data_IF_568199018033
#
_entry.id   IF_568199018033
#
_cell.length_a   1.000
_cell.length_b   1.000
_cell.length_c   1.000
_cell.angle_alpha   90.00
_cell.angle_beta   90.00
_cell.angle_gamma   90.00
#
_symmetry.space_group_name_H-M   'P 1'
#
loop_
_entity.id
_entity.type
_entity.pdbx_description
1 polymer ?
#
# COMPACT_ATOMS: atom_id res chain seq x y z
N UNK A 1 39.75 4.63 -60.85
CA UNK A 1 40.07 3.50 -60.77
C UNK A 1 39.48 2.39 -59.67
N UNK A 2 38.22 1.66 -59.76
CA UNK A 2 37.69 0.56 -60.66
C UNK A 2 38.82 -0.77 -59.90
N UNK A 3 37.86 -1.34 -58.99
CA UNK A 3 36.34 -1.94 -59.37
C UNK A 3 35.75 -3.12 -58.56
N UNK A 4 34.77 -3.21 -57.90
CA UNK A 4 34.24 -3.70 -57.02
C UNK A 4 33.50 -5.31 -57.85
N UNK A 5 33.92 -6.61 -56.34
CA UNK A 5 33.37 -7.38 -56.61
C UNK A 5 31.73 -7.55 -56.43
N UNK A 6 30.87 -7.99 -56.90
CA UNK A 6 29.68 -8.62 -57.20
C UNK A 6 29.38 -9.97 -57.24
N UNK A 7 28.17 -10.51 -56.97
CA UNK A 7 27.58 -12.34 -57.29
C UNK A 7 27.62 -12.86 -56.01
N UNK A 8 25.98 -13.11 -55.69
CA UNK A 8 24.92 -13.76 -56.98
C UNK A 8 23.75 -13.64 -55.67
N UNK A 9 22.39 -13.50 -56.47
CA UNK A 9 21.52 -13.68 -56.09
C UNK A 9 21.32 -15.25 -55.93
N UNK A 10 19.82 -16.00 -55.26
CA UNK A 10 19.09 -17.00 -55.33
C UNK A 10 17.57 -16.99 -54.53
N UNK A 11 16.92 -16.52 -54.92
CA UNK A 11 14.73 -16.46 -54.95
C UNK A 11 14.39 -17.55 -55.12
N UNK A 12 13.90 -18.28 -54.21
CA UNK A 12 12.76 -19.01 -54.74
C UNK A 12 12.11 -19.31 -53.04
N UNK A 13 10.80 -19.47 -52.28
CA UNK A 13 9.52 -19.50 -52.77
C UNK A 13 9.37 -21.38 -52.79
N UNK A 14 8.68 -22.12 -51.90
CA UNK A 14 7.21 -22.36 -51.75
C UNK A 14 7.23 -23.07 -50.01
N UNK A 15 6.52 -23.24 -48.79
CA UNK A 15 4.48 -23.54 -49.55
C UNK A 15 4.30 -23.54 -48.29
N UNK A 16 2.97 -22.98 -48.40
CA UNK A 16 1.90 -22.97 -46.92
C UNK A 16 1.74 -24.45 -47.19
N UNK A 17 1.00 -24.58 -46.08
CA UNK A 17 -0.18 -25.75 -45.74
C UNK A 17 0.12 -27.51 -45.75
N UNK A 18 0.31 -28.23 -44.50
CA UNK A 18 -0.60 -29.15 -44.01
C UNK A 18 -0.30 -29.63 -43.03
N UNK A 19 -1.59 -28.97 -41.91
CA UNK A 19 -2.84 -29.86 -41.67
C UNK A 19 -2.56 -30.98 -40.84
N UNK A 20 -2.51 -31.48 -39.60
CA UNK A 20 -3.79 -32.29 -38.75
C UNK A 20 -2.94 -33.39 -38.45
N UNK A 21 -2.55 -33.46 -36.81
CA UNK A 21 -3.17 -34.40 -36.11
C UNK A 21 -2.30 -34.77 -34.94
N UNK A 22 -2.56 -34.82 -34.22
CA UNK A 22 -3.35 -35.98 -32.75
C UNK A 22 -3.18 -35.56 -31.52
N UNK A 23 -4.55 -35.13 -31.24
CA UNK A 23 -5.39 -35.55 -29.95
C UNK A 23 -4.88 -36.91 -29.38
N UNK A 24 -5.30 -37.06 -27.99
CA UNK A 24 -5.09 -38.14 -27.49
C UNK A 24 -3.42 -38.01 -26.00
N UNK A 25 -3.91 -38.23 -25.19
CA UNK A 25 -4.52 -38.89 -24.10
C UNK A 25 -3.68 -38.69 -22.70
N UNK A 26 -4.70 -37.82 -21.76
CA UNK A 26 -4.89 -38.01 -20.22
C UNK A 26 -5.51 -39.55 -19.93
N UNK A 27 -4.72 -40.06 -19.07
CA UNK A 27 -5.05 -41.25 -17.71
C UNK A 27 -5.25 -40.41 -16.29
N UNK A 28 -6.21 -41.25 -15.99
CA UNK A 28 -6.35 -40.74 -14.58
C UNK A 28 -5.79 -42.05 -13.31
N UNK A 29 -5.12 -41.87 -12.49
CA UNK A 29 -5.34 -42.81 -11.36
C UNK A 29 -6.52 -42.59 -10.32
N UNK A 30 -7.10 -43.68 -9.83
CA UNK A 30 -8.42 -43.48 -8.95
C UNK A 30 -7.96 -44.56 -7.75
N UNK A 31 -8.90 -43.74 -6.58
CA UNK A 31 -8.75 -44.18 -5.45
C UNK A 31 -9.13 -45.59 -5.28
N UNK A 32 -8.45 -46.20 -3.91
CA UNK A 32 -9.23 -47.13 -3.00
C UNK A 32 -8.60 -47.15 -1.58
N UNK A 33 -9.02 -47.60 -0.09
CA UNK A 33 -9.85 -47.67 0.11
C UNK A 33 -9.52 -47.35 2.10
N UNK A 34 -10.55 -47.41 2.75
CA UNK A 34 -10.26 -47.51 4.40
C UNK A 34 -11.11 -48.82 4.41
N UNK A 35 -11.08 -49.69 6.04
CA UNK A 35 -10.91 -49.22 7.18
C UNK A 35 -10.29 -49.89 8.31
N UNK A 36 -10.05 -48.99 9.30
CA UNK A 36 -10.66 -50.10 10.80
C UNK A 36 -9.83 -49.25 11.95
N UNK A 37 -10.91 -49.24 12.94
CA UNK A 37 -10.86 -48.52 14.16
C UNK A 37 -11.11 -49.22 15.19
N UNK A 38 -11.29 -49.44 16.73
CA UNK A 38 -10.38 -48.39 17.29
C UNK A 38 -9.81 -49.45 18.60
N UNK A 39 -10.21 -48.81 20.09
CA UNK A 39 -10.53 -47.79 20.55
C UNK A 39 -9.60 -47.46 22.23
N UNK A 40 -9.97 -46.37 22.20
CA UNK A 40 -10.27 -46.16 24.26
C UNK A 40 -10.00 -44.60 25.05
N UNK A 41 -11.37 -44.16 25.23
CA UNK A 41 -11.22 -43.38 26.43
C UNK A 41 -10.19 -41.53 26.65
N UNK A 42 -10.51 -40.89 27.46
CA UNK A 42 -11.95 -40.32 28.13
C UNK A 42 -12.03 -38.71 28.18
N UNK A 43 -13.16 -38.39 28.60
CA UNK A 43 -13.08 -37.47 29.78
C UNK A 43 -13.58 -35.90 29.20
N UNK A 44 -14.45 -34.63 29.85
CA UNK A 44 -15.53 -34.05 29.50
C UNK A 44 -14.85 -32.44 29.55
N UNK A 45 -14.81 -31.44 29.24
CA UNK A 45 -14.77 -30.03 29.18
C UNK A 45 -16.08 -29.60 28.64
N UNK A 46 -16.35 -28.92 29.54
CA UNK A 46 -17.30 -27.87 29.55
C UNK A 46 -17.56 -26.91 28.21
N UNK A 47 -18.63 -26.57 28.05
CA UNK A 47 -19.55 -25.89 27.07
C UNK A 47 -19.49 -24.40 27.42
N UNK A 48 -18.35 -23.95 26.11
CA UNK A 48 -18.08 -22.38 26.29
C UNK A 48 -19.41 -21.58 25.23
N UNK A 49 -20.40 -21.07 25.24
CA UNK A 49 -20.95 -20.50 23.90
C UNK A 49 -20.35 -19.97 23.00
N UNK A 50 -20.25 -20.14 21.82
CA UNK A 50 -19.65 -19.51 20.59
C UNK A 50 -20.38 -18.13 20.65
N UNK A 51 -20.13 -17.39 21.08
CA UNK A 51 -20.34 -15.79 20.60
C UNK A 51 -20.96 -15.33 19.54
N UNK A 52 -21.68 -15.42 19.38
CA UNK A 52 -22.33 -15.42 17.62
C UNK A 52 -22.04 -13.91 16.96
N UNK A 53 -20.92 -13.49 16.79
CA UNK A 53 -20.16 -12.61 16.03
C UNK A 53 -20.57 -12.60 14.86
N UNK A 54 -21.91 -12.18 14.09
CA UNK A 54 -22.34 -12.14 12.95
C UNK A 54 -21.53 -10.83 12.26
N UNK A 55 -20.44 -11.33 11.55
CA UNK A 55 -19.25 -11.17 10.63
C UNK A 55 -19.82 -10.72 9.26
N UNK A 56 -19.97 -9.44 8.92
CA UNK A 56 -20.45 -8.99 7.61
C UNK A 56 -18.88 -8.96 6.45
N UNK A 57 -19.19 -10.08 5.61
CA UNK A 57 -18.14 -9.93 4.72
C UNK A 57 -17.95 -8.84 3.99
N UNK A 58 -16.74 -8.30 3.74
CA UNK A 58 -16.28 -7.62 2.48
C UNK A 58 -17.00 -7.93 1.37
N UNK A 59 -18.43 -6.92 1.18
CA UNK A 59 -18.41 -6.99 -0.06
C UNK A 59 -18.22 -5.56 -0.46
N UNK A 60 -16.83 -5.16 -1.42
CA UNK A 60 -17.31 -4.58 -2.40
C UNK A 60 -18.26 -4.52 -3.41
N UNK A 61 -18.84 -3.68 -3.53
CA UNK A 61 -20.07 -3.21 -4.44
C UNK A 61 -20.17 -4.47 -5.34
N UNK A 62 -20.45 -5.47 -5.67
CA UNK A 62 -20.76 -6.41 -6.75
C UNK A 62 -21.12 -5.30 -8.09
N UNK A 63 -21.34 -3.93 -7.92
CA UNK A 63 -21.77 -3.54 -9.17
C UNK A 63 -20.59 -2.90 -9.25
N UNK A 64 -19.09 -2.91 -9.00
CA UNK A 64 -18.27 -2.55 -9.57
C UNK A 64 -17.31 -2.87 -10.99
N UNK A 65 -17.89 -4.45 -11.23
CA UNK A 65 -17.91 -5.21 -12.12
C UNK A 65 -17.51 -4.29 -13.63
N UNK A 66 -17.44 -3.19 -13.82
CA UNK A 66 -17.15 -2.58 -14.95
C UNK A 66 -16.17 -1.64 -15.12
N UNK A 67 -15.07 -1.46 -13.76
CA UNK A 67 -13.99 -1.04 -13.74
C UNK A 67 -13.08 -1.66 -14.92
N UNK A 68 -13.11 -0.98 -16.02
CA UNK A 68 -11.65 -1.39 -17.12
C UNK A 68 -10.21 -1.34 -16.25
N UNK A 69 -9.05 -2.15 -16.78
CA UNK A 69 -8.30 -1.84 -15.77
C UNK A 69 -7.42 -0.45 -16.39
N UNK A 70 -8.16 0.63 -16.41
CA UNK A 70 -7.82 2.09 -16.44
C UNK A 70 -8.65 2.74 -15.96
N UNK A 71 -8.58 4.25 -15.74
CA UNK A 71 -9.36 5.74 -15.41
C UNK A 71 -9.52 5.71 -16.75
N UNK A 72 -10.60 6.65 -16.73
CA UNK A 72 -10.91 7.09 -18.09
C UNK A 72 -10.18 8.65 -18.20
N UNK A 73 -10.13 9.04 -16.88
CA UNK A 73 -9.53 10.39 -17.20
C UNK A 73 -8.82 10.86 -15.74
N UNK A 74 -7.91 12.24 -15.23
CA UNK A 74 -7.69 12.46 -14.10
C UNK A 74 -9.01 12.58 -13.08
N UNK A 75 -9.67 13.35 -14.17
CA UNK A 75 -11.22 13.66 -12.73
C UNK A 75 -11.83 12.41 -12.65
N UNK A 76 -12.29 11.46 -13.26
CA UNK A 76 -12.54 10.16 -12.62
C UNK A 76 -11.66 9.21 -11.76
N UNK A 77 -10.25 9.62 -12.03
CA UNK A 77 -9.49 9.45 -10.86
C UNK A 77 -9.90 10.03 -9.21
N UNK A 78 -9.74 11.32 -9.42
CA UNK A 78 -10.03 12.18 -8.16
C UNK A 78 -11.71 12.05 -7.35
N UNK A 79 -12.86 11.68 -8.62
CA UNK A 79 -14.01 11.33 -7.97
C UNK A 79 -14.03 9.19 -7.51
N UNK A 80 -13.05 8.27 -7.89
CA UNK A 80 -12.92 7.39 -7.00
C UNK A 80 -12.18 7.68 -5.62
N UNK A 81 -11.22 8.26 -5.87
CA UNK A 81 -10.45 8.79 -4.93
C UNK A 81 -11.60 9.22 -3.33
N UNK A 82 -12.07 10.20 -3.50
CA UNK A 82 -13.09 10.61 -3.10
C UNK A 82 -13.83 9.27 -2.31
N UNK A 83 -14.31 8.39 -3.17
CA UNK A 83 -15.16 7.59 -2.64
C UNK A 83 -14.77 6.46 -1.50
N UNK A 84 -13.51 6.29 -1.90
CA UNK A 84 -12.38 5.12 -1.23
C UNK A 84 -11.82 6.24 0.34
N UNK A 85 -11.91 7.24 0.49
CA UNK A 85 -11.61 8.45 1.64
C UNK A 85 -12.93 8.55 2.17
N UNK A 86 -14.01 8.18 1.73
CA UNK A 86 -15.97 8.36 2.28
C UNK A 86 -15.63 6.81 2.49
N UNK A 87 -15.77 5.92 1.87
CA UNK A 87 -15.40 4.42 2.76
C UNK A 87 -14.62 4.26 3.68
N UNK A 88 -13.74 4.73 3.80
CA UNK A 88 -12.35 4.38 5.12
C UNK A 88 -12.90 5.28 6.28
N UNK A 89 -13.10 6.39 6.35
CA UNK A 89 -13.81 7.28 7.47
C UNK A 89 -14.97 6.68 7.94
N UNK A 90 -16.33 6.12 7.08
CA UNK A 90 -17.06 4.92 7.39
C UNK A 90 -16.26 4.35 8.45
N UNK A 91 -15.31 3.23 7.97
CA UNK A 91 -14.98 2.38 8.56
C UNK A 91 -14.48 2.48 9.63
N UNK A 92 -13.74 3.49 9.76
CA UNK A 92 -12.93 3.90 11.10
C UNK A 92 -13.89 4.50 12.10
N UNK A 93 -14.79 4.79 11.71
CA UNK A 93 -16.13 5.62 12.74
C UNK A 93 -16.62 4.62 13.43
N UNK A 94 -16.97 2.97 12.36
CA UNK A 94 -17.75 1.84 12.95
C UNK A 94 -16.45 1.27 13.75
N UNK A 95 -15.49 1.13 13.81
CA UNK A 95 -14.21 0.75 14.85
C UNK A 95 -13.83 1.83 16.21
N UNK A 96 -14.44 2.75 16.13
CA UNK A 96 -14.66 3.63 17.38
C UNK A 96 -16.08 3.21 17.97
N UNK A 97 -17.44 3.19 17.45
CA UNK A 97 -18.69 2.76 18.06
C UNK A 97 -18.60 2.02 19.19
N UNK A 98 -17.87 1.32 19.71
CA UNK A 98 -18.18 0.00 20.15
C UNK A 98 -16.95 0.02 21.55
N UNK A 99 -16.09 1.10 21.82
CA UNK A 99 -14.80 0.91 22.14
C UNK A 99 -15.29 2.79 23.24
N UNK A 100 -14.70 2.48 24.59
CA UNK A 100 -14.99 2.88 25.44
C UNK A 100 -13.92 4.12 25.15
N UNK A 101 -14.28 5.67 25.12
CA UNK A 101 -14.21 7.05 25.67
C UNK A 101 -14.51 7.80 26.39
N UNK A 102 -13.16 8.38 26.74
CA UNK A 102 -13.96 9.84 27.68
C UNK A 102 -14.47 10.63 27.16
N UNK A 103 -15.30 11.39 27.67
CA UNK A 103 -16.31 12.54 26.86
C UNK A 103 -15.56 13.16 26.05
N UNK A 104 -14.85 14.33 26.32
CA UNK A 104 -13.83 14.72 25.41
C UNK A 104 -13.02 14.01 24.49
N UNK A 105 -12.54 12.89 24.58
CA UNK A 105 -11.57 11.96 23.12
C UNK A 105 -12.42 11.83 22.26
N UNK A 106 -13.67 11.55 22.16
CA UNK A 106 -14.18 11.02 20.71
C UNK A 106 -14.40 12.18 20.49
N UNK A 107 -14.34 13.40 20.23
CA UNK A 107 -14.28 14.80 19.73
C UNK A 107 -12.81 15.03 18.77
N UNK A 108 -11.86 14.52 20.29
CA UNK A 108 -10.52 14.82 19.94
C UNK A 108 -9.86 13.58 18.69
N UNK A 109 -10.50 12.35 18.40
CA UNK A 109 -10.59 11.46 17.69
C UNK A 109 -11.12 11.75 16.12
N UNK A 110 -12.28 12.29 16.38
CA UNK A 110 -13.06 12.69 15.06
C UNK A 110 -12.52 14.05 14.73
N UNK A 111 -11.58 14.88 15.49
CA UNK A 111 -10.47 15.71 14.27
C UNK A 111 -9.14 15.33 13.97
N UNK A 112 -9.02 14.39 14.54
CA UNK A 112 -7.77 13.81 13.96
C UNK A 112 -8.04 12.64 12.95
N UNK A 113 -9.48 12.61 12.53
CA UNK A 113 -9.75 11.88 11.03
C UNK A 113 -10.23 13.06 10.28
N UNK A 114 -10.15 14.33 10.86
CA UNK A 114 -11.04 15.32 9.98
C UNK A 114 -12.47 15.18 9.38
N UNK A 115 -12.86 14.54 10.53
CA UNK A 115 -14.68 14.32 10.39
C UNK A 115 -15.33 15.64 10.30
N UNK A 116 -15.95 15.80 9.67
CA UNK A 116 -17.79 16.69 9.86
C UNK A 116 -16.82 18.56 9.99
N UNK A 117 -16.99 19.18 10.61
CA UNK A 117 -16.54 20.58 10.61
C UNK A 117 -15.10 20.57 11.86
N UNK A 118 -14.90 19.51 12.30
CA UNK A 118 -13.78 19.34 13.21
C UNK A 118 -12.48 19.15 12.61
N UNK A 119 -11.42 19.68 12.96
CA UNK A 119 -10.22 19.16 12.70
C UNK A 119 -8.75 19.13 13.64
N UNK A 120 -7.52 18.56 13.10
CA UNK A 120 -6.67 18.75 14.12
C UNK A 120 -5.44 20.61 13.84
N UNK A 121 -4.62 20.77 14.27
CA UNK A 121 -3.70 21.93 14.54
C UNK A 121 -3.18 21.45 13.77
N UNK A 122 -2.40 20.33 12.95
CA UNK A 122 -1.66 19.98 12.30
C UNK A 122 -2.02 19.00 11.43
N UNK A 123 -1.16 18.65 10.46
CA UNK A 123 -1.64 17.53 8.93
C UNK A 123 -1.46 16.44 9.39
N UNK A 124 -2.19 15.30 10.34
CA UNK A 124 -2.25 13.92 10.49
C UNK A 124 -2.66 12.83 9.15
N UNK A 125 -1.99 12.09 9.04
CA UNK A 125 -2.08 11.24 7.61
C UNK A 125 -3.52 10.47 8.02
N UNK A 126 -3.76 10.56 9.11
CA UNK A 126 -5.19 9.97 9.57
C UNK A 126 -6.55 10.72 9.09
N UNK A 127 -6.33 11.75 8.40
CA UNK A 127 -7.30 12.90 8.15
C UNK A 127 -7.53 12.88 7.00
N UNK A 128 -8.62 12.06 6.32
CA UNK A 128 -9.14 11.52 5.65
C UNK A 128 -9.84 13.16 4.19
N UNK A 129 -9.72 13.92 4.86
CA UNK A 129 -10.42 14.97 3.75
C UNK A 129 -9.21 15.86 3.58
N UNK A 130 -7.59 16.27 4.41
CA UNK A 130 -6.47 16.26 4.15
C UNK A 130 -5.84 15.01 3.20
N UNK A 131 -5.98 13.74 3.14
CA UNK A 131 -5.52 12.86 2.70
C UNK A 131 -6.44 12.98 1.09
N UNK A 132 -7.75 13.14 0.90
CA UNK A 132 -8.78 13.71 -0.19
C UNK A 132 -7.49 14.22 -1.33
N UNK A 133 -7.13 15.80 -0.27
CA UNK A 133 -7.20 16.71 -1.40
C UNK A 133 -5.73 16.70 -1.48
N UNK A 134 -4.98 15.80 -0.77
CA UNK A 134 -3.46 15.80 -1.20
C UNK A 134 -3.41 14.63 -2.27
N UNK A 135 -4.53 13.53 -2.49
CA UNK A 135 -4.96 13.02 -3.54
C UNK A 135 -4.97 13.74 -4.92
N UNK A 136 -6.10 14.92 -4.53
CA UNK A 136 -6.51 15.52 -5.81
C UNK A 136 -4.97 16.33 -6.61
N UNK A 137 -4.18 16.99 -5.43
CA UNK A 137 -2.63 17.11 -5.74
C UNK A 137 -1.78 16.07 -6.39
N UNK A 138 -1.56 15.17 -6.07
CA UNK A 138 -0.95 14.24 -6.79
C UNK A 138 -1.40 14.02 -8.13
N UNK A 139 -2.65 13.91 -8.34
CA UNK A 139 -3.27 13.44 -9.22
C UNK A 139 -2.65 14.27 -10.42
N UNK A 140 -3.04 15.95 -9.94
CA UNK A 140 -2.59 17.04 -11.33
C UNK A 140 -1.07 16.74 -11.01
N UNK A 141 -0.70 16.66 -10.51
CA UNK A 141 1.25 16.31 -10.70
C UNK A 141 1.29 14.93 -11.49
N UNK A 142 0.22 14.10 -11.69
CA UNK A 142 0.66 12.90 -12.59
C UNK A 142 0.21 13.54 -13.84
N UNK A 143 -0.49 14.23 -14.14
CA UNK A 143 -0.75 15.02 -15.18
C UNK A 143 0.24 15.62 -15.67
N UNK A 144 0.98 16.40 -14.78
CA UNK A 144 2.09 17.47 -15.80
C UNK A 144 2.96 16.25 -15.61
N UNK A 145 3.40 15.49 -15.16
CA UNK A 145 4.23 14.26 -15.36
C UNK A 145 4.07 13.16 -17.17
N UNK A 146 2.60 13.02 -17.19
CA UNK A 146 1.94 12.44 -18.32
C UNK A 146 2.08 13.24 -19.96
N UNK A 147 2.17 14.98 -19.69
CA UNK A 147 2.54 15.64 -20.19
C UNK A 147 3.52 15.54 -20.30
N UNK A 148 4.86 15.90 -19.83
CA UNK A 148 6.16 15.26 -19.81
C UNK A 148 6.79 13.87 -20.61
N UNK A 149 5.74 12.84 -20.48
CA UNK A 149 6.09 11.68 -21.00
C UNK A 149 5.85 12.19 -22.68
N UNK A 150 5.14 12.65 -22.83
CA UNK A 150 4.42 12.76 -23.88
C UNK A 150 5.42 13.05 -25.19
N UNK A 151 5.95 14.44 -24.61
CA UNK A 151 7.02 15.27 -25.04
C UNK A 151 8.57 14.92 -25.15
N UNK A 152 8.31 14.00 -24.36
CA UNK A 152 9.85 13.05 -24.28
C UNK A 152 10.18 11.69 -24.05
N UNK A 153 9.19 11.03 -25.37
CA UNK A 153 9.42 9.63 -25.46
C UNK A 153 10.27 9.04 -25.17
N UNK A 154 12.21 9.60 -24.84
CA UNK A 154 12.59 8.50 -24.78
C UNK A 154 12.56 8.43 -23.00
N UNK A 155 12.09 8.97 -22.31
CA UNK A 155 12.18 9.02 -21.14
C UNK A 155 11.32 7.49 -20.57
N UNK A 156 12.11 6.99 -19.76
CA UNK A 156 11.66 5.66 -18.85
C UNK A 156 10.76 6.21 -18.15
N UNK A 157 9.23 5.91 -17.79
CA UNK A 157 8.43 5.54 -16.68
C UNK A 157 8.24 4.65 -15.94
N UNK A 158 8.82 4.52 -14.19
CA UNK A 158 9.12 3.17 -14.05
C UNK A 158 8.24 3.36 -12.62
N UNK A 159 7.41 2.20 -12.62
CA UNK A 159 6.35 2.18 -11.20
C UNK A 159 7.47 1.04 -10.30
N UNK A 160 7.88 1.57 -9.10
CA UNK A 160 8.95 0.99 -8.61
C UNK A 160 8.10 0.32 -6.81
N UNK A 161 8.11 -0.52 -6.47
CA UNK A 161 7.79 -0.82 -4.72
C UNK A 161 9.21 -1.51 -4.39
N UNK A 162 9.52 -0.73 -3.57
CA UNK A 162 10.67 -1.06 -2.32
C UNK A 162 10.11 -1.45 -0.73
N UNK A 163 10.28 -2.92 -0.65
CA UNK A 163 9.94 -3.75 0.55
C UNK A 163 10.90 -4.07 1.23
N UNK A 164 11.21 -4.24 2.57
CA UNK A 164 12.22 -4.73 3.38
C UNK A 164 12.04 -5.46 4.58
N UNK A 165 12.16 -6.36 5.19
CA UNK A 165 12.05 -6.65 6.52
C UNK A 165 12.46 -6.22 7.60
N UNK A 166 13.37 -5.29 7.62
CA UNK A 166 14.10 -4.53 8.52
C UNK A 166 13.17 -3.41 8.94
N UNK A 167 12.31 -3.09 8.15
CA UNK A 167 11.25 -1.84 8.23
C UNK A 167 9.58 -1.96 8.19
N UNK A 168 9.64 -3.79 8.89
CA UNK A 168 8.56 -4.99 9.25
C UNK A 168 8.65 -4.83 10.99
N UNK A 169 7.52 -4.21 11.23
CA UNK A 169 7.47 -4.24 12.64
C UNK A 169 6.11 -4.92 13.55
N UNK A 170 6.32 -5.26 14.52
CA UNK A 170 4.93 -5.95 15.46
C UNK A 170 3.62 -4.95 15.50
N UNK A 171 2.91 -4.65 15.44
CA UNK A 171 1.39 -4.47 15.54
C UNK A 171 0.97 -4.13 16.97
N UNK A 172 1.71 -4.85 18.14
CA UNK A 172 1.49 -4.60 19.68
C UNK A 172 2.46 -3.46 20.35
N UNK A 173 3.89 -3.02 19.35
CA UNK A 173 4.73 -2.69 20.77
C UNK A 173 5.64 -2.53 19.92
N UNK A 174 5.64 -2.68 18.40
CA UNK A 174 7.10 -1.81 17.67
C UNK A 174 6.98 -0.47 16.94
N UNK A 175 8.18 -0.42 16.59
CA UNK A 175 8.71 0.97 16.31
C UNK A 175 8.66 0.75 14.22
N UNK A 176 7.61 2.38 14.35
CA UNK A 176 7.54 2.63 12.44
C UNK A 176 8.15 3.13 12.00
N UNK A 177 9.72 2.70 11.32
CA UNK A 177 10.84 3.44 11.15
C UNK A 177 10.66 3.88 9.76
N UNK A 178 9.65 5.14 9.64
CA UNK A 178 9.77 5.78 7.88
C UNK A 178 10.58 6.70 7.82
N UNK A 179 11.42 7.37 8.52
CA UNK A 179 12.40 7.85 7.96
C UNK A 179 13.45 6.87 7.14
N UNK A 180 13.72 6.00 8.26
CA UNK A 180 15.05 5.13 7.96
C UNK A 180 14.97 4.45 6.70
N UNK A 181 13.38 4.40 6.27
CA UNK A 181 12.84 3.45 4.89
C UNK A 181 12.76 4.51 3.77
N UNK A 182 12.31 5.73 3.94
CA UNK A 182 12.34 6.87 3.03
C UNK A 182 13.83 7.07 2.64
N UNK A 183 14.68 7.53 3.68
CA UNK A 183 16.25 7.68 3.86
C UNK A 183 16.75 6.92 2.69
N UNK A 184 16.42 5.51 3.04
CA UNK A 184 16.86 4.52 2.25
C UNK A 184 16.76 4.15 0.64
N UNK A 185 15.44 4.70 0.52
CA UNK A 185 14.95 4.33 -0.71
C UNK A 185 15.78 5.72 -1.71
N UNK A 186 15.43 6.83 -0.74
CA UNK A 186 16.68 7.99 -1.69
C UNK A 186 17.50 7.86 -2.13
N UNK A 187 18.44 7.17 -1.07
CA UNK A 187 19.78 6.93 -1.44
C UNK A 187 19.75 6.17 -2.32
N UNK A 188 19.15 4.75 -2.08
CA UNK A 188 19.44 3.81 -3.39
C UNK A 188 19.16 4.27 -4.96
N UNK A 189 18.11 5.22 -5.13
CA UNK A 189 18.01 6.07 -6.10
C UNK A 189 18.87 6.76 -6.32
N UNK A 190 19.29 7.75 -5.92
CA UNK A 190 20.35 8.99 -5.90
C UNK A 190 22.00 8.02 -6.42
N UNK A 191 21.99 7.42 -5.50
CA UNK A 191 23.51 7.13 -5.77
C UNK A 191 23.59 5.61 -6.95
N UNK A 192 22.80 5.27 -7.29
CA UNK A 192 22.88 4.05 -8.69
C UNK A 192 22.07 4.45 -9.50
N UNK A 193 21.36 5.51 -9.76
CA UNK A 193 20.28 6.35 -11.25
C UNK A 193 20.32 7.29 -11.08
N UNK A 194 20.58 7.76 -12.56
CA UNK A 194 19.70 9.30 -13.11
C UNK A 194 18.46 9.73 -13.13
N UNK A 195 17.83 8.66 -12.25
CA UNK A 195 16.27 8.76 -12.13
C UNK A 195 15.88 9.73 -11.03
N UNK A 196 15.13 10.72 -11.89
CA UNK A 196 14.12 12.10 -11.07
C UNK A 196 13.08 10.63 -10.58
N UNK A 197 12.54 11.04 -9.02
CA UNK A 197 11.56 10.50 -8.41
C UNK A 197 10.78 11.31 -7.37
N UNK A 198 9.41 10.48 -7.51
CA UNK A 198 7.96 11.24 -6.47
C UNK A 198 8.01 10.02 -5.96
N UNK A 199 7.51 9.62 -4.33
CA UNK A 199 6.97 8.37 -4.43
C UNK A 199 6.53 8.53 -2.83
N UNK A 200 5.60 7.95 -2.08
CA UNK A 200 5.25 7.49 -0.48
C UNK A 200 5.61 6.30 -0.31
N UNK A 201 5.58 6.77 1.37
CA UNK A 201 5.73 5.65 2.43
C UNK A 201 3.97 5.19 2.42
N UNK A 202 4.43 4.08 2.55
CA UNK A 202 2.89 3.09 2.81
C UNK A 202 3.08 2.06 3.97
N UNK A 203 2.07 2.03 4.84
CA UNK A 203 2.12 0.91 5.69
C UNK A 203 0.70 0.19 5.87
N UNK A 204 1.62 -1.30 5.77
CA UNK A 204 0.66 -2.38 5.36
C UNK A 204 0.60 -3.29 6.03
N UNK A 205 -0.74 -3.30 7.16
CA UNK A 205 -0.97 -4.93 7.47
C UNK A 205 -0.75 -6.14 7.07
N UNK A 206 -0.01 -6.66 7.61
CA UNK A 206 0.25 -8.25 7.07
C UNK A 206 -0.50 -9.41 8.41
N UNK A 207 -1.70 -10.06 8.43
CA UNK A 207 -2.71 -10.26 8.89
C UNK A 207 -1.95 -11.45 9.64
N UNK A 208 -1.55 -12.45 8.98
CA UNK A 208 -1.30 -13.86 9.19
C UNK A 208 0.46 -14.25 9.17
N UNK A 209 1.13 -12.80 9.56
CA UNK A 209 2.66 -13.23 9.45
C UNK A 209 3.48 -12.55 10.15
N UNK A 210 4.24 -13.57 10.92
CA UNK A 210 5.04 -14.88 10.56
C UNK A 210 4.15 -15.63 10.92
N UNK A 211 4.11 -17.06 10.05
CA UNK A 211 3.25 -18.22 10.53
C UNK A 211 3.24 -18.76 12.00
N UNK A 212 2.13 -18.87 12.36
CA UNK A 212 2.42 -19.61 13.75
C UNK A 212 2.43 -18.51 14.83
N UNK A 213 2.72 -17.79 14.94
CA UNK A 213 2.35 -16.37 15.59
C UNK A 213 1.77 -15.43 16.07
N UNK A 214 1.04 -15.19 17.17
CA UNK A 214 0.46 -14.28 17.58
C UNK A 214 0.27 -12.74 17.55
N UNK A 215 1.33 -13.04 16.56
CA UNK A 215 1.80 -11.33 16.48
C UNK A 215 1.69 -11.18 14.64
N UNK A 216 0.50 -9.77 14.62
CA UNK A 216 0.44 -9.80 13.21
C UNK A 216 1.58 -8.66 13.04
N UNK A 217 1.96 -8.55 11.69
CA UNK A 217 3.06 -7.64 11.07
C UNK A 217 2.56 -6.33 10.71
N UNK A 218 2.78 -4.92 10.64
CA UNK A 218 3.07 -4.24 9.70
C UNK A 218 4.28 -3.88 8.87
N UNK A 219 4.10 -3.43 7.75
CA UNK A 219 5.36 -3.44 6.68
C UNK A 219 5.32 -2.14 6.32
N UNK A 220 5.97 -1.19 6.53
CA UNK A 220 6.69 -0.12 6.23
C UNK A 220 7.35 -0.05 4.95
N UNK A 221 6.68 0.26 3.61
CA UNK A 221 7.59 0.46 1.94
C UNK A 221 7.38 1.79 1.36
N UNK A 222 8.00 1.62 0.18
CA UNK A 222 7.91 2.60 -0.64
C UNK A 222 7.15 2.28 -1.93
N UNK A 223 6.19 3.53 -2.53
CA UNK A 223 6.20 3.15 -3.69
C UNK A 223 6.28 4.63 -4.42
N UNK A 224 7.32 4.08 -5.64
CA UNK A 224 7.96 5.43 -6.27
C UNK A 224 7.89 5.27 -7.90
N UNK A 225 6.63 6.29 -8.12
CA UNK A 225 7.69 6.67 -9.93
C UNK A 225 8.80 7.20 -9.95
N UNK A 226 9.82 6.72 -11.00
CA UNK A 226 10.45 6.99 -11.40
C UNK A 226 10.69 7.59 -12.82
N UNK A 227 11.21 8.45 -13.15
CA UNK A 227 11.43 8.81 -14.89
C UNK A 227 13.08 9.42 -14.91
N UNK A 228 13.56 9.00 -16.39
CA UNK A 228 14.77 9.09 -16.58
C UNK A 228 14.87 8.61 -17.78
N UNK A 229 16.72 8.58 -18.46
CA UNK A 229 17.24 7.81 -19.31
C UNK A 229 16.58 6.27 -19.19
N UNK A 230 16.36 5.44 -19.62
CA UNK A 230 15.92 4.48 -20.32
C UNK A 230 17.19 3.06 -19.96
N UNK A 231 17.16 1.83 -19.04
CA UNK A 231 17.68 0.78 -19.08
C UNK A 231 18.57 0.85 -17.26
N UNK A 232 18.23 1.93 -16.76
CA UNK A 232 18.51 2.02 -15.00
C UNK A 232 18.10 1.18 -14.38
N UNK A 233 16.59 0.46 -14.22
CA UNK A 233 16.31 -0.35 -13.67
C UNK A 233 16.94 -1.76 -12.87
N UNK A 234 17.38 -2.13 -14.24
CA UNK A 234 18.22 -3.29 -14.06
C UNK A 234 19.46 -2.96 -12.88
N UNK A 235 20.09 -2.08 -13.25
CA UNK A 235 21.14 -1.51 -12.05
C UNK A 235 20.42 -1.08 -11.08
N UNK A 236 19.50 -0.60 -10.69
CA UNK A 236 18.47 -0.41 -9.50
C UNK A 236 18.13 -1.52 -8.76
N UNK A 237 18.00 -2.48 -9.40
CA UNK A 237 17.26 -4.28 -8.69
C UNK A 237 19.15 -4.46 -8.02
N UNK A 238 20.23 -4.73 -8.67
CA UNK A 238 21.25 -5.21 -8.40
C UNK A 238 21.48 -4.31 -6.96
N UNK A 239 21.66 -3.18 -7.00
CA UNK A 239 21.89 -2.40 -5.85
C UNK A 239 20.96 -2.30 -4.83
N UNK A 240 19.89 -2.56 -4.80
CA UNK A 240 18.75 -2.51 -3.83
C UNK A 240 18.59 -3.98 -3.42
N UNK A 241 19.29 -4.63 -3.27
CA UNK A 241 19.97 -6.37 -2.45
C UNK A 241 19.61 -5.73 -0.98
N UNK A 242 19.61 -4.42 -0.38
CA UNK A 242 19.53 -4.48 1.02
C UNK A 242 18.17 -4.27 1.63
N UNK A 243 17.52 -3.98 0.71
CA UNK A 243 15.83 -4.50 0.70
C UNK A 243 15.30 -5.88 1.01
N UNK A 244 16.06 -6.35 1.13
CA UNK A 244 15.64 -8.46 1.49
C UNK A 244 14.31 -8.34 2.15
N UNK A 245 13.27 -8.84 1.88
CA UNK A 245 12.16 -9.42 2.14
C UNK A 245 11.90 -10.15 2.52
N UNK A 246 11.33 -11.26 2.86
CA UNK A 246 11.34 -12.73 3.45
C UNK A 246 10.32 -13.28 2.65
N UNK A 247 8.87 -12.66 2.83
CA UNK A 247 7.85 -12.68 1.98
C UNK A 247 7.79 -12.40 0.23
N UNK A 248 8.62 -11.35 -0.01
CA UNK A 248 8.32 -11.09 -1.56
C UNK A 248 9.60 -11.91 -2.30
N UNK A 249 10.56 -12.28 -1.83
CA UNK A 249 11.76 -12.59 -2.29
C UNK A 249 12.54 -11.09 -2.95
N UNK A 250 11.63 -10.90 -3.02
CA UNK A 250 12.58 -9.57 -4.02
C UNK A 250 12.72 -8.49 -3.61
N UNK A 251 14.25 -8.10 -4.16
CA UNK A 251 14.02 -6.46 -3.01
C UNK A 251 13.46 -5.44 -3.37
N UNK A 252 12.92 -5.10 -4.87
CA UNK A 252 11.95 -4.54 -5.58
C UNK A 252 11.40 -5.12 -6.61
N UNK A 253 10.02 -4.49 -6.21
CA UNK A 253 9.41 -5.30 -7.56
C UNK A 253 9.32 -3.70 -8.77
N UNK A 254 9.76 -4.00 -9.67
CA UNK A 254 9.29 -2.92 -10.68
C UNK A 254 8.42 -2.88 -11.88
N UNK A 255 7.34 -2.41 -12.63
CA UNK A 255 6.79 -2.32 -13.64
C UNK A 255 7.11 -0.94 -15.12
N UNK A 256 7.45 -0.91 -15.77
CA UNK A 256 6.45 -0.01 -16.98
C UNK A 256 5.17 0.75 -16.57
N UNK A 257 5.28 2.19 -16.67
CA UNK A 257 4.05 2.46 -16.47
C UNK A 257 3.78 2.72 -17.95
N UNK A 258 2.30 1.89 -18.25
CA UNK A 258 1.77 1.85 -19.61
C UNK A 258 1.06 4.03 -19.82
N UNK A 259 1.70 4.07 -21.15
CA UNK A 259 1.52 5.33 -21.10
C UNK A 259 -0.07 5.78 -21.91
N UNK A 260 -0.88 5.27 -20.69
CA UNK A 260 -2.35 6.40 -21.00
C UNK A 260 -2.69 6.91 -19.96
N UNK A 261 -3.36 8.27 -20.48
CA UNK A 261 -3.51 9.02 -19.65
C UNK A 261 -4.44 8.54 -18.09
N UNK A 262 -5.10 7.34 -18.20
CA UNK A 262 -5.80 7.09 -17.01
C UNK A 262 -5.16 6.23 -16.29
N UNK A 263 -3.71 5.79 -16.70
CA UNK A 263 -2.40 5.00 -16.06
C UNK A 263 -1.91 6.19 -14.61
N UNK A 264 -1.45 7.20 -15.37
CA UNK A 264 -0.92 7.94 -14.22
C UNK A 264 -1.84 8.72 -13.61
N UNK A 265 -3.13 8.99 -13.81
CA UNK A 265 -4.19 9.40 -12.65
C UNK A 265 -4.16 8.07 -11.58
N UNK A 266 -4.34 6.90 -12.31
CA UNK A 266 -4.38 5.56 -11.35
C UNK A 266 -3.07 5.22 -10.33
N UNK A 267 -2.05 5.96 -10.95
CA UNK A 267 -0.96 5.99 -9.99
C UNK A 267 -0.91 6.75 -8.97
N UNK A 268 -1.34 7.79 -9.32
CA UNK A 268 -1.42 9.41 -8.40
C UNK A 268 -2.46 8.95 -7.50
N UNK A 269 -3.90 7.98 -7.75
CA UNK A 269 -4.72 7.39 -6.68
C UNK A 269 -4.38 6.57 -5.65
N UNK A 270 -3.40 5.76 -6.27
CA UNK A 270 -2.66 4.73 -5.75
C UNK A 270 -1.80 5.12 -4.81
N UNK A 271 -1.41 6.23 -4.85
CA UNK A 271 -0.28 6.78 -3.63
C UNK A 271 -1.05 7.47 -2.84
N UNK A 272 -2.29 7.75 -2.73
CA UNK A 272 -2.60 8.75 -2.21
C UNK A 272 -3.94 7.86 -1.12
N UNK A 273 -4.12 6.64 -2.01
CA UNK A 273 -5.08 6.10 -1.21
C UNK A 273 -4.85 5.81 0.46
N UNK A 274 -6.08 6.16 1.19
CA UNK A 274 -5.17 5.44 2.60
C UNK A 274 -4.95 3.97 3.24
N UNK A 275 -4.52 3.93 4.27
CA UNK A 275 -4.18 2.71 4.23
C UNK A 275 -5.44 1.89 4.67
N UNK A 276 -5.73 0.55 4.02
CA UNK A 276 -7.31 0.13 4.63
C UNK A 276 -7.24 -1.39 4.21
N UNK A 277 -6.34 -1.89 3.16
CA UNK A 277 -6.70 -3.35 3.13
C UNK A 277 -5.39 -4.03 3.91
N UNK A 278 -5.57 -5.05 4.62
CA UNK A 278 -4.52 -6.27 4.72
C UNK A 278 -4.15 -6.85 3.76
N UNK A 279 -2.91 -7.49 4.39
CA UNK A 279 -2.49 -8.60 2.94
C UNK A 279 -2.34 -9.87 3.83
N UNK A 280 -3.04 -10.67 3.31
CA UNK A 280 -2.41 -12.42 3.89
C UNK A 280 -1.54 -13.22 2.59
N UNK A 281 -0.18 -13.61 3.78
CA UNK A 281 0.35 -14.30 3.17
C UNK A 281 -0.10 -15.96 2.95
N UNK A 282 0.25 -16.38 1.44
CA UNK A 282 0.14 -18.00 1.39
C UNK A 282 1.16 -18.25 1.13
N UNK A 283 1.04 -19.16 2.48
CA UNK A 283 2.44 -19.72 2.67
C UNK A 283 2.92 -20.98 1.92
N UNK A 284 2.25 -21.79 1.46
CA UNK A 284 2.90 -22.40 0.27
C UNK A 284 3.51 -22.06 -0.91
N UNK A 285 2.97 -20.40 -1.27
CA UNK A 285 3.40 -19.74 -2.73
C UNK A 285 4.63 -19.37 -1.72
N UNK A 286 5.09 -19.02 -0.52
CA UNK A 286 5.71 -18.40 0.13
C UNK A 286 6.77 -19.38 0.03
N UNK A 287 6.63 -20.55 0.35
CA UNK A 287 7.56 -21.79 0.53
C UNK A 287 7.76 -21.94 -1.08
N UNK A 288 7.09 -22.28 -2.08
CA UNK A 288 7.53 -22.17 -3.57
C UNK A 288 8.21 -20.89 -4.16
N UNK A 289 8.35 -19.93 -3.48
CA UNK A 289 8.89 -18.66 -3.94
C UNK A 289 7.70 -17.95 -5.23
N UNK A 290 6.86 -18.05 -4.89
CA UNK A 290 5.50 -17.25 -6.02
C UNK A 290 5.51 -16.33 -5.17
N UNK A 291 4.38 -15.16 -6.09
CA UNK A 291 3.75 -14.40 -5.85
C UNK A 291 2.80 -14.68 -4.10
N UNK A 292 3.15 -14.45 -2.98
CA UNK A 292 2.12 -15.01 -2.20
C UNK A 292 1.40 -13.89 -0.91
N UNK A 293 1.68 -12.45 -1.37
CA UNK A 293 1.06 -11.63 -0.86
C UNK A 293 -0.79 -11.05 -1.83
N UNK A 294 -1.82 -11.68 -1.08
CA UNK A 294 -3.38 -11.13 -1.28
C UNK A 294 -3.63 -10.25 -0.73
N UNK A 295 -4.88 -9.14 -1.22
CA UNK A 295 -5.69 -8.22 -0.26
C UNK A 295 -6.52 -9.58 0.85
N UNK A 296 -6.17 -9.17 1.99
CA UNK A 296 -6.68 -9.81 3.23
C UNK A 296 -8.04 -10.03 3.07
N UNK A 297 -9.04 -11.22 3.22
CA UNK A 297 -10.42 -11.32 2.92
C UNK A 297 -11.40 -10.87 4.51
N UNK A 298 -10.24 -10.35 5.59
CA UNK A 298 -10.85 -10.03 6.62
C UNK A 298 -10.25 -9.07 7.56
N UNK A 299 -10.16 -7.60 8.19
CA UNK A 299 -9.38 -7.14 9.07
C UNK A 299 -10.25 -7.36 10.53
N UNK A 300 -9.34 -7.62 11.45
CA UNK A 300 -9.94 -7.48 12.78
C UNK A 300 -9.99 -5.83 12.85
N UNK A 301 -11.14 -5.27 13.56
CA UNK A 301 -11.44 -3.77 14.05
C UNK A 301 -10.28 -3.10 14.67
N UNK A 302 -9.08 -3.95 15.21
CA UNK A 302 -8.00 -3.56 16.04
C UNK A 302 -7.06 -3.11 15.06
N UNK A 303 -6.93 -3.41 13.97
CA UNK A 303 -5.70 -3.24 12.63
C UNK A 303 -6.22 -1.77 12.21
N UNK A 304 -7.50 -1.58 11.87
CA UNK A 304 -7.82 -0.34 11.53
C UNK A 304 -7.58 0.55 12.41
N UNK A 305 -7.85 0.24 13.79
CA UNK A 305 -7.18 1.33 15.04
C UNK A 305 -5.92 1.07 15.03
N UNK A 306 -4.86 0.43 15.06
CA UNK A 306 -3.81 0.73 14.83
C UNK A 306 -3.22 1.43 13.53
N UNK A 307 -3.71 0.88 12.40
CA UNK A 307 -3.18 1.81 11.53
C UNK A 307 -3.84 3.05 11.49
N UNK A 308 -5.09 3.43 12.46
CA UNK A 308 -5.33 5.33 12.51
C UNK A 308 -4.41 5.48 13.57
N UNK A 309 -4.02 4.56 14.62
CA UNK A 309 -3.31 5.53 15.61
C UNK A 309 -1.77 5.82 14.62
N UNK A 310 -1.41 4.92 13.91
CA UNK A 310 0.50 4.86 13.35
C UNK A 310 0.02 6.41 12.04
N UNK A 311 -1.02 6.47 11.53
CA UNK A 311 -1.56 7.81 10.56
C UNK A 311 -1.63 8.99 11.23
N UNK A 312 -2.45 8.76 12.93
CA UNK A 312 -2.49 10.16 13.64
C UNK A 312 -1.40 10.85 14.08
N UNK A 313 -0.09 10.16 14.19
CA UNK A 313 1.22 10.15 14.97
C UNK A 313 1.82 10.70 13.76
N UNK A 314 1.67 10.18 12.42
CA UNK A 314 2.59 10.49 11.22
C UNK A 314 2.13 11.85 10.32
N UNK A 315 2.80 13.26 10.25
CA UNK A 315 2.43 13.73 9.63
C UNK A 315 2.38 13.55 7.96
N UNK A 316 1.07 14.32 7.20
CA UNK A 316 0.81 13.65 6.31
C UNK A 316 1.60 13.60 4.98
N UNK A 317 2.44 15.11 4.99
CA UNK A 317 3.80 15.46 4.67
C UNK A 317 5.30 14.51 4.87
N UNK A 318 5.28 13.88 5.39
CA UNK A 318 6.39 12.45 6.09
C UNK A 318 6.56 11.84 4.87
N UNK A 319 5.16 11.51 4.25
CA UNK A 319 4.61 10.50 3.31
C UNK A 319 5.39 10.56 2.19
N UNK A 320 5.06 11.69 1.30
CA UNK A 320 5.68 12.34 0.29
C UNK A 320 7.13 12.28 0.49
N UNK A 321 7.91 11.62 -0.53
CA UNK A 321 9.20 12.33 -0.79
C UNK A 321 9.38 12.52 -2.11
N UNK A 322 10.65 13.00 -2.60
CA UNK A 322 11.26 13.19 -4.05
C UNK A 322 12.85 13.11 -4.20
N UNK A 323 13.04 12.68 -5.14
CA UNK A 323 14.57 12.93 -5.70
C UNK A 323 14.74 13.17 -7.25
N UNK A 324 15.90 14.18 -6.57
CA UNK A 324 15.91 15.29 -7.76
C UNK A 324 14.85 15.97 -8.17
N UNK A 325 14.32 16.06 -9.44
CA UNK A 325 13.21 16.80 -9.79
C UNK A 325 11.99 16.95 -8.99
N UNK A 326 11.34 14.96 -8.44
CA UNK A 326 10.73 14.89 -7.72
C UNK A 326 10.47 15.66 -6.43
N UNK A 327 11.87 16.29 -6.03
CA UNK A 327 11.73 17.46 -4.70
C UNK A 327 11.08 18.32 -4.81
N UNK A 328 11.12 19.07 -6.50
CA UNK A 328 9.90 20.01 -6.44
C UNK A 328 8.91 19.45 -6.83
N UNK A 329 8.53 18.70 -7.13
CA UNK A 329 6.84 18.17 -7.06
C UNK A 329 6.39 18.06 -6.22
N UNK A 330 7.70 17.04 -4.59
CA UNK A 330 6.90 16.89 -3.25
C UNK A 330 6.91 18.52 -2.96
N UNK A 331 7.53 19.47 -3.12
CA UNK A 331 6.88 21.00 -2.61
C UNK A 331 6.15 21.49 -2.95
N UNK A 332 5.62 21.30 -4.38
CA UNK A 332 4.30 21.78 -4.64
C UNK A 332 3.19 21.11 -4.09
N UNK A 333 3.23 19.63 -4.00
CA UNK A 333 2.44 19.45 -3.21
C UNK A 333 2.09 19.73 -1.66
N UNK A 334 3.16 19.73 -1.12
CA UNK A 334 3.23 20.36 0.32
C UNK A 334 2.70 21.10 0.61
N UNK A 335 3.44 22.54 -0.37
CA UNK A 335 2.79 23.68 0.07
C UNK A 335 0.81 23.64 -0.15
N UNK A 336 0.36 23.51 -1.60
CA UNK A 336 -0.77 23.16 -1.58
C UNK A 336 -1.69 22.33 -0.24
N UNK A 337 -1.06 21.66 0.00
CA UNK A 337 -1.64 20.98 0.95
C UNK A 337 -1.29 21.95 3.02
N UNK A 338 -0.90 22.84 2.73
CA UNK A 338 -0.14 23.61 3.67
C UNK A 338 -1.62 25.09 3.58
N UNK A 339 -1.54 25.40 1.81
CA UNK A 339 -1.89 26.90 1.77
C UNK A 339 -3.82 26.30 1.65
N UNK A 340 -4.17 24.62 1.59
CA UNK A 340 -5.51 24.34 2.02
C UNK A 340 -5.66 24.28 3.37
N UNK A 341 -5.16 23.93 4.03
CA UNK A 341 -5.05 23.60 5.57
C UNK A 341 -5.13 24.84 6.29
N UNK A 342 -4.58 25.69 5.64
CA UNK A 342 -4.65 27.28 6.85
C UNK A 342 -5.99 27.83 6.18
N UNK A 343 -6.62 27.51 5.47
CA UNK A 343 -7.70 27.89 4.75
C UNK A 343 -9.34 27.18 4.45
N UNK A 344 -9.12 25.53 5.27
CA UNK A 344 -9.99 25.13 5.89
C UNK A 344 -11.12 25.80 6.80
N UNK A 345 -12.35 25.15 6.27
CA UNK A 345 -13.35 25.49 6.84
C UNK A 345 -13.88 24.42 8.18
N UNK A 346 -13.66 24.99 9.21
CA UNK A 346 -13.97 24.59 10.22
C UNK A 346 -13.85 25.00 11.74
N UNK A 347 -13.55 23.89 13.28
CA UNK A 347 -12.79 24.24 13.82
C UNK A 347 -11.65 23.48 14.46
N UNK A 348 -10.71 24.40 14.54
CA UNK A 348 -9.51 23.59 14.90
C UNK A 348 -9.39 23.30 16.35
N UNK A 349 -8.58 21.99 16.54
CA UNK A 349 -8.32 21.43 17.77
C UNK A 349 -6.97 21.32 17.92
N UNK A 350 -6.44 21.48 18.70
CA UNK A 350 -4.78 22.00 19.61
C UNK A 350 -4.81 20.55 20.03
N UNK A 351 -4.08 19.57 18.97
CA UNK A 351 -3.95 17.83 19.39
C UNK A 351 -2.30 17.43 19.12
N UNK A 352 -1.33 18.22 18.08
CA UNK A 352 -0.39 17.89 17.70
C UNK A 352 0.75 17.43 18.83
N UNK A 353 0.39 18.10 20.61
CA UNK A 353 1.32 17.99 21.78
C UNK A 353 0.93 16.38 22.17
N UNK A 354 -0.13 16.23 22.21
CA UNK A 354 -1.13 14.91 23.32
C UNK A 354 -1.90 13.92 22.29
N UNK A 355 -1.26 13.56 21.06
CA UNK A 355 -1.52 12.55 20.43
C UNK A 355 -1.13 11.14 21.01
N UNK A 356 -0.29 11.27 21.67
CA UNK A 356 0.55 10.34 22.55
C UNK A 356 -0.02 9.76 23.74
N UNK A 357 -0.79 10.95 24.21
CA UNK A 357 -1.64 10.84 25.29
C UNK A 357 -3.15 10.24 24.97
N UNK A 358 -3.43 10.24 24.06
CA UNK A 358 -4.38 10.33 23.75
C UNK A 358 -4.92 8.65 23.59
N UNK A 359 -4.14 8.51 23.02
CA UNK A 359 -3.67 6.41 22.80
C UNK A 359 -3.84 5.65 23.76
N UNK A 360 -2.62 6.75 24.46
CA UNK A 360 -2.32 5.69 25.81
C UNK A 360 -3.26 6.22 26.62
N UNK A 361 -4.08 7.07 26.99
CA UNK A 361 -5.70 6.44 27.42
C UNK A 361 -6.63 5.71 27.02
N UNK A 362 -6.51 5.56 26.24
CA UNK A 362 -7.16 4.92 25.11
C UNK A 362 -7.15 3.64 25.00
N UNK A 363 -5.89 2.75 24.93
CA UNK A 363 -5.53 1.85 25.14
C UNK A 363 -5.72 0.86 26.36
N UNK A 364 -5.71 2.23 27.77
CA UNK A 364 -5.50 2.10 29.37
C UNK A 364 -7.04 1.01 29.39
N UNK A 365 -7.75 2.32 28.91
CA UNK A 365 -9.30 2.18 29.18
C UNK A 365 -9.96 0.78 28.83
N UNK A 366 -9.40 0.80 27.35
CA UNK A 366 -9.84 -0.83 26.58
C UNK A 366 -8.93 -1.86 26.88
N UNK A 367 -8.08 -1.87 27.56
CA UNK A 367 -6.92 -3.10 27.94
C UNK A 367 -7.55 -4.32 28.29
N UNK A 368 -8.50 -4.78 28.44
CA UNK A 368 -9.33 -6.03 28.19
C UNK A 368 -9.69 -6.68 27.15
N UNK A 369 -10.04 -5.44 26.44
CA UNK A 369 -10.20 -5.75 24.63
C UNK A 369 -9.18 -5.66 23.99
N UNK A 370 -8.14 -4.85 23.96
CA UNK A 370 -6.90 -4.75 23.92
C UNK A 370 -5.63 -5.92 23.97
N UNK A 371 -5.85 -6.73 24.79
CA UNK A 371 -4.30 -7.47 25.10
C UNK A 371 -3.11 -6.89 25.34
N UNK A 372 -3.21 -6.05 26.04
CA UNK A 372 -1.77 -5.43 26.17
C UNK A 372 -0.94 -4.72 25.14
N UNK A 373 -1.73 -4.32 24.38
CA UNK A 373 -1.07 -3.25 23.06
C UNK A 373 -0.26 -2.28 23.93
N UNK A 374 0.79 -1.99 23.31
CA UNK A 374 1.95 -0.86 23.84
C UNK A 374 1.02 0.44 22.86
N UNK A 375 1.37 1.59 23.12
CA UNK A 375 1.75 2.96 22.00
C UNK A 375 2.44 2.81 21.19
N UNK A 376 1.99 2.63 19.47
CA UNK A 376 3.64 2.61 18.73
C UNK A 376 4.40 3.94 19.00
N UNK A 377 5.59 3.62 18.53
CA UNK A 377 6.14 4.95 18.43
C UNK A 377 6.76 4.80 16.75
N UNK A 378 6.65 6.05 16.69
CA UNK A 378 6.40 6.74 14.75
C UNK A 378 7.36 7.61 14.70
N UNK A 379 8.57 6.90 13.97
CA UNK A 379 10.17 7.84 13.29
C UNK A 379 9.70 7.82 12.24
N UNK A 380 9.89 9.59 12.24
CA UNK A 380 9.39 10.21 11.28
C UNK A 380 10.63 11.22 10.62
N UNK A 381 11.71 11.39 11.75
CA UNK A 381 12.45 12.49 11.59
C UNK A 381 13.84 11.44 11.69
N UNK A 382 15.11 12.32 11.93
CA UNK A 382 16.25 11.54 11.76
C UNK A 382 16.41 11.40 13.15
N UNK A 383 15.93 12.56 14.38
CA UNK A 383 16.24 12.60 15.83
C UNK A 383 15.08 12.06 16.78
N UNK A 384 14.53 11.07 16.29
CA UNK A 384 13.37 10.60 17.19
C UNK A 384 13.64 8.94 17.12
#
# INVERSE_FOLDING_TARGET
MANPKKFKDLKKKTSKEALISKKERARPCKSTSSPSSPPQQSNPSTDVDPCDTKTEKLSLDPNSKNLTDYDDDFEHSKRIHLGICKEHMSRWIRSFTKRKFKSTDRSDFEALLGKGLVYADHMPASDLKLRHKMGDFLIDEMEVLFNLWADNPDLDFQWITFVGDKFMFNERDGDAELYKCKKAVQDVIRNNTKYNAVGIIETQAIINYPEGQKGKMFSVHAHVLCWGPKGQTAGLKRHSRRFKSSITKLPIFSSKVVHLEGSFGRIGRYMAKPPYEGKEVNHDKLLAGQACLYPARRMEKHHDLRLFELNAKTPMESLIFGVRDGVEVRKRIVKRMIDWQDTRKGEEVKLGHRVDDLFEGLLRDNNKRLKNYKPLKVKFRKDQ
#
